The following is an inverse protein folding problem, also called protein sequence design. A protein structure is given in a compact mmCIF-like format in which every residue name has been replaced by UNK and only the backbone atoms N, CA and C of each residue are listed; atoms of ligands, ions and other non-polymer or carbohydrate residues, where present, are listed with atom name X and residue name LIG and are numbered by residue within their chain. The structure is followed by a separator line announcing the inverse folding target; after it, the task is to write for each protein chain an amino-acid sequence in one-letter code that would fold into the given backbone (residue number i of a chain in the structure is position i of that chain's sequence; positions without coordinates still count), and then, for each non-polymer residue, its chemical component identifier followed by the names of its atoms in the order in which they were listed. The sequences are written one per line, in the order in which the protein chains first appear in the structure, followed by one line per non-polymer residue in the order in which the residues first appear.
data_IF_965079963413
#
_entry.id   IF_965079963413
#
_cell.length_a   1.000
_cell.length_b   1.000
_cell.length_c   1.000
_cell.angle_alpha   90.00
_cell.angle_beta   90.00
_cell.angle_gamma   90.00
#
_symmetry.space_group_name_H-M   'P 1'
#
loop_
_entity.id
_entity.type
_entity.pdbx_description
1 polymer ?
#
# COMPACT_ATOMS: atom_id res chain seq x y z
N UNK A 1 -37.50 8.28 -7.95
CA UNK A 1 -36.68 9.11 -9.17
C UNK A 1 -37.85 10.55 -8.92
N UNK A 2 -36.94 11.60 -8.96
CA UNK A 2 -37.14 12.98 -8.94
C UNK A 2 -36.39 13.84 -10.02
N UNK A 3 -37.29 14.13 -10.98
CA UNK A 3 -36.68 15.21 -11.88
C UNK A 3 -36.89 16.66 -11.18
N UNK A 4 -35.55 17.55 -12.23
CA UNK A 4 -35.60 18.77 -11.43
C UNK A 4 -34.64 19.53 -13.04
N UNK A 5 -35.99 20.25 -13.35
CA UNK A 5 -35.15 21.43 -14.02
C UNK A 5 -33.67 22.20 -13.54
N UNK A 6 -32.54 22.90 -14.41
CA UNK A 6 -31.54 23.57 -14.13
C UNK A 6 -32.14 24.31 -12.60
N UNK A 7 -32.94 24.91 -12.98
CA UNK A 7 -33.37 26.32 -11.79
C UNK A 7 -34.06 25.56 -11.04
N UNK A 8 -34.68 24.59 -10.60
CA UNK A 8 -35.16 23.81 -9.22
C UNK A 8 -33.92 22.99 -8.93
N UNK A 9 -33.22 22.79 -9.59
CA UNK A 9 -32.09 21.58 -8.45
C UNK A 9 -31.35 22.60 -7.62
N UNK A 10 -30.65 24.26 -8.31
CA UNK A 10 -29.83 25.15 -7.80
C UNK A 10 -30.65 26.22 -6.74
N UNK A 11 -32.51 26.29 -6.93
CA UNK A 11 -32.38 26.45 -6.03
C UNK A 11 -32.45 25.46 -4.15
N UNK A 12 -32.72 24.15 -5.05
CA UNK A 12 -32.74 23.03 -3.66
C UNK A 12 -31.89 22.97 -2.85
N UNK A 13 -30.76 22.46 -3.67
CA UNK A 13 -29.56 22.17 -3.63
C UNK A 13 -28.45 23.30 -3.79
N UNK A 14 -28.23 24.51 -4.00
CA UNK A 14 -27.32 25.30 -4.29
C UNK A 14 -27.11 26.67 -2.96
N UNK A 15 -26.17 27.11 -2.75
CA UNK A 15 -26.00 28.32 -2.00
C UNK A 15 -26.34 29.75 -2.81
N UNK A 16 -26.57 30.59 -1.81
CA UNK A 16 -26.42 32.27 -2.10
C UNK A 16 -25.80 32.15 -3.54
N UNK A 17 -24.72 32.37 -3.56
CA UNK A 17 -23.60 32.32 -4.60
C UNK A 17 -24.20 31.66 -6.13
N UNK A 18 -24.14 30.24 -5.71
CA UNK A 18 -24.93 29.33 -7.12
C UNK A 18 -26.18 30.13 -7.34
N UNK A 19 -27.34 30.59 -6.89
CA UNK A 19 -28.07 30.78 -7.23
C UNK A 19 -28.44 32.82 -7.91
N UNK A 20 -27.14 33.50 -7.50
CA UNK A 20 -26.84 34.50 -7.93
C UNK A 20 -26.37 33.97 -9.48
N UNK A 21 -25.26 33.15 -9.40
CA UNK A 21 -24.72 32.83 -10.66
C UNK A 21 -26.22 32.32 -11.50
N UNK A 22 -26.47 31.56 -11.21
CA UNK A 22 -27.94 31.22 -11.81
C UNK A 22 -29.04 32.57 -13.09
N UNK A 23 -28.62 33.56 -12.02
CA UNK A 23 -29.45 34.61 -11.98
C UNK A 23 -28.41 35.39 -13.49
N UNK A 24 -27.38 35.54 -13.08
CA UNK A 24 -26.49 36.46 -14.13
C UNK A 24 -26.77 35.49 -15.28
N UNK A 25 -26.31 34.48 -14.94
CA UNK A 25 -26.47 33.35 -16.58
C UNK A 25 -27.75 33.26 -17.00
N UNK A 26 -28.18 33.63 -17.01
CA UNK A 26 -29.83 33.76 -17.67
C UNK A 26 -30.43 32.34 -17.87
N UNK A 27 -30.25 31.77 -16.20
CA UNK A 27 -30.97 30.72 -16.50
C UNK A 27 -30.06 29.64 -16.69
N UNK A 28 -28.99 29.54 -16.78
CA UNK A 28 -27.59 28.49 -17.15
C UNK A 28 -26.74 28.88 -16.06
N UNK A 29 -25.75 28.00 -15.83
CA UNK A 29 -24.44 28.41 -15.09
C UNK A 29 -23.28 27.34 -15.74
N UNK A 30 -21.86 27.41 -15.46
CA UNK A 30 -21.29 27.02 -15.75
C UNK A 30 -20.85 25.44 -15.22
N UNK A 31 -19.94 24.59 -15.91
CA UNK A 31 -19.63 23.41 -15.41
C UNK A 31 -19.45 23.22 -13.53
N UNK A 32 -18.61 23.79 -13.40
CA UNK A 32 -17.85 23.92 -12.05
C UNK A 32 -18.81 23.99 -10.89
N UNK A 33 -19.79 25.58 -11.09
CA UNK A 33 -20.67 25.51 -10.14
C UNK A 33 -22.16 23.73 -10.41
N UNK A 34 -22.06 23.95 -11.73
CA UNK A 34 -23.50 22.63 -11.57
C UNK A 34 -22.57 21.28 -11.09
N UNK A 35 -21.44 20.69 -11.15
CA UNK A 35 -20.56 20.16 -10.67
C UNK A 35 -20.44 20.06 -8.91
N UNK A 36 -20.32 21.53 -8.50
CA UNK A 36 -20.04 21.79 -6.87
C UNK A 36 -21.80 21.37 -6.31
N UNK A 37 -22.75 21.78 -7.21
CA UNK A 37 -24.61 21.79 -6.88
C UNK A 37 -24.61 20.12 -6.59
N UNK A 38 -24.46 19.51 -8.01
CA UNK A 38 -24.49 18.04 -7.96
C UNK A 38 -23.57 16.99 -6.19
N UNK A 39 -22.20 17.91 -6.02
CA UNK A 39 -22.09 17.58 -4.75
C UNK A 39 -22.61 17.44 -4.08
N UNK A 40 -23.64 18.68 -3.61
CA UNK A 40 -24.37 18.61 -2.76
C UNK A 40 -25.16 18.54 -2.39
N UNK A 41 -25.90 17.72 -3.52
CA UNK A 41 -27.64 17.18 -3.76
C UNK A 41 -26.72 15.29 -3.56
N UNK A 42 -25.55 15.01 -3.61
CA UNK A 42 -25.15 13.92 -3.64
C UNK A 42 -25.30 13.51 -1.92
N UNK A 43 -25.46 14.14 -1.38
CA UNK A 43 -25.87 14.29 0.83
C UNK A 43 -27.12 13.45 0.74
N UNK A 44 -27.92 13.61 -0.60
CA UNK A 44 -29.43 12.83 -0.15
C UNK A 44 -29.59 11.83 -1.74
N UNK A 45 -28.79 12.06 -2.23
CA UNK A 45 -28.97 10.89 -3.60
C UNK A 45 -27.30 9.83 -3.81
N UNK A 46 -27.56 9.36 -3.83
CA UNK A 46 -26.74 8.52 -4.94
C UNK A 46 -25.83 9.17 -5.98
N UNK A 47 -24.36 9.63 -6.30
CA UNK A 47 -23.88 10.39 -6.93
C UNK A 47 -24.15 9.74 -8.93
N UNK A 48 -23.83 8.47 -8.89
CA UNK A 48 -24.04 7.57 -9.95
C UNK A 48 -25.64 7.60 -10.38
N UNK A 49 -26.54 7.88 -9.69
CA UNK A 49 -28.49 8.07 -9.60
C UNK A 49 -28.34 9.47 -10.19
N UNK A 50 -27.30 10.37 -10.43
CA UNK A 50 -27.72 11.73 -10.52
C UNK A 50 -27.39 12.25 -12.03
N UNK A 51 -28.16 12.17 -13.05
CA UNK A 51 -27.90 12.34 -14.70
C UNK A 51 -28.30 13.73 -15.11
N UNK A 52 -27.60 14.61 -15.90
CA UNK A 52 -28.15 15.60 -16.57
C UNK A 52 -28.16 15.21 -17.95
N UNK A 53 -29.32 15.45 -18.33
CA UNK A 53 -29.12 15.83 -19.84
C UNK A 53 -30.21 16.93 -20.26
N UNK A 54 -29.47 17.02 -21.85
CA UNK A 54 -29.65 18.82 -22.26
C UNK A 54 -28.60 19.89 -22.28
N UNK A 55 -28.68 20.93 -22.65
CA UNK A 55 -27.82 21.63 -23.00
C UNK A 55 -28.13 23.20 -22.62
N UNK A 56 -27.92 23.83 -21.65
CA UNK A 56 -27.89 25.40 -21.58
C UNK A 56 -28.81 25.54 -20.36
N UNK A 57 -30.14 26.08 -20.53
CA UNK A 57 -31.20 26.23 -19.79
C UNK A 57 -32.11 25.07 -20.18
N UNK A 58 -32.13 24.17 -20.86
CA UNK A 58 -32.75 23.31 -20.96
C UNK A 58 -32.91 21.92 -20.61
N UNK A 59 -31.56 22.09 -19.31
CA UNK A 59 -31.11 20.74 -18.97
C UNK A 59 -31.80 19.79 -17.47
N UNK A 60 -32.07 18.79 -17.64
CA UNK A 60 -33.04 17.81 -16.60
C UNK A 60 -31.74 17.17 -15.86
N UNK A 61 -31.95 17.31 -14.49
CA UNK A 61 -31.02 16.59 -13.45
C UNK A 61 -32.60 15.96 -13.10
N UNK A 62 -31.78 14.69 -13.09
CA UNK A 62 -32.89 13.60 -13.07
C UNK A 62 -31.97 12.60 -11.45
N UNK A 63 -32.45 12.76 -10.49
CA UNK A 63 -31.80 11.65 -9.35
C UNK A 63 -32.69 10.53 -8.91
N UNK A 64 -32.01 9.38 -9.51
CA UNK A 64 -32.69 7.81 -9.26
C UNK A 64 -32.68 7.43 -8.39
N UNK A 65 -32.33 7.84 -7.04
CA UNK A 65 -32.38 6.98 -5.93
C UNK A 65 -31.73 7.77 -5.06
N UNK A 66 -32.93 7.74 -3.72
CA UNK A 66 -32.83 8.55 -2.58
C UNK A 66 -32.21 7.54 -1.84
N UNK A 67 -30.87 8.20 -0.88
CA UNK A 67 -29.95 7.77 0.38
C UNK A 67 -30.96 7.61 1.39
N UNK A 68 -30.85 6.20 2.04
CA UNK A 68 -31.19 6.12 3.39
C UNK A 68 -31.18 6.82 4.43
N UNK A 69 -29.69 7.45 4.32
CA UNK A 69 -29.09 8.53 5.52
C UNK A 69 -28.30 9.61 4.90
N UNK A 70 -28.67 10.95 5.01
CA UNK A 70 -27.83 12.31 4.78
C UNK A 70 -26.57 12.33 5.06
N UNK A 71 -25.46 12.21 4.60
CA UNK A 71 -23.90 12.66 4.76
C UNK A 71 -23.38 13.66 5.10
N UNK A 72 -23.29 13.97 6.36
CA UNK A 72 -22.24 14.96 6.79
C UNK A 72 -21.37 16.17 5.32
N UNK A 73 -20.74 17.05 5.99
CA UNK A 73 -20.57 17.84 4.74
C UNK A 73 -18.49 17.70 4.98
N UNK A 74 -18.25 16.85 5.56
CA UNK A 74 -17.22 16.16 5.78
C UNK A 74 -16.83 14.74 4.88
N UNK A 75 -18.39 14.32 4.93
CA UNK A 75 -18.24 13.30 4.02
C UNK A 75 -18.22 13.18 2.93
N UNK A 76 -18.98 14.12 2.16
CA UNK A 76 -18.75 15.00 1.32
C UNK A 76 -17.56 15.36 0.50
N UNK A 77 -16.88 16.36 1.10
CA UNK A 77 -15.74 16.40 1.12
C UNK A 77 -14.35 15.38 0.76
N UNK A 78 -14.22 14.41 1.74
CA UNK A 78 -13.70 13.24 1.31
C UNK A 78 -14.03 12.62 0.05
N UNK A 79 -15.30 12.18 -0.22
CA UNK A 79 -15.56 12.02 -1.50
C UNK A 79 -14.75 12.69 -2.65
N UNK A 80 -14.36 13.77 -2.72
CA UNK A 80 -13.92 14.74 -3.91
C UNK A 80 -12.44 15.21 -3.97
N UNK A 81 -11.94 14.56 -2.74
CA UNK A 81 -10.23 14.67 -2.47
C UNK A 81 -9.91 13.47 -2.81
N UNK A 82 -10.52 12.11 -3.43
CA UNK A 82 -10.15 11.32 -3.91
C UNK A 82 -9.54 11.36 -5.30
N UNK A 83 -9.42 12.28 -5.67
CA UNK A 83 -8.96 12.57 -6.98
C UNK A 83 -7.59 12.57 -7.01
N UNK A 84 -6.26 11.89 -6.58
CA UNK A 84 -5.13 12.25 -6.66
C UNK A 84 -4.20 11.05 -6.67
N UNK A 85 -3.87 10.25 -7.96
CA UNK A 85 -3.23 9.72 -8.41
C UNK A 85 -2.91 8.11 -7.74
N UNK A 86 -3.42 6.53 -8.29
CA UNK A 86 -2.86 5.61 -7.79
C UNK A 86 -4.22 4.89 -6.70
N UNK A 87 -5.33 5.45 -7.01
CA UNK A 87 -6.21 4.05 -6.88
C UNK A 87 -6.28 2.89 -6.99
N UNK A 88 -5.65 2.22 -6.20
CA UNK A 88 -5.39 0.65 -6.40
C UNK A 88 -7.08 0.35 -7.27
N UNK A 89 -7.18 -0.99 -7.96
CA UNK A 89 -8.41 -1.46 -8.33
C UNK A 89 -9.14 -2.18 -6.70
N UNK A 90 -8.11 -2.84 -6.18
CA UNK A 90 -8.63 -3.45 -4.90
C UNK A 90 -9.02 -2.64 -3.65
N UNK A 91 -9.39 -1.18 -4.06
CA UNK A 91 -9.19 -0.80 -2.38
C UNK A 91 -10.14 -1.29 -1.27
N UNK A 92 -11.47 -1.33 -2.22
CA UNK A 92 -12.64 -1.96 -1.34
C UNK A 92 -12.84 -3.59 -1.04
N UNK A 93 -12.35 -3.78 -1.78
CA UNK A 93 -11.56 -5.52 -1.03
C UNK A 93 -11.24 -5.38 -0.53
N UNK A 94 -9.85 -5.01 -0.04
CA UNK A 94 -9.06 -4.78 1.19
C UNK A 94 -10.21 -4.54 2.44
N UNK A 95 -10.92 -3.30 1.99
CA UNK A 95 -11.76 -2.87 3.41
C UNK A 95 -12.48 -3.87 3.47
N UNK A 96 -13.53 -4.68 2.80
CA UNK A 96 -14.40 -5.79 3.30
C UNK A 96 -13.39 -6.90 3.73
N UNK A 97 -12.38 -7.29 3.34
CA UNK A 97 -11.51 -8.67 3.88
C UNK A 97 -11.22 -7.98 5.47
N UNK A 98 -10.54 -6.63 5.88
CA UNK A 98 -10.16 -6.11 7.20
C UNK A 98 -11.68 -5.91 7.98
N UNK A 99 -12.87 -5.84 7.47
CA UNK A 99 -14.16 -5.79 8.63
C UNK A 99 -14.38 -7.01 8.62
N UNK A 100 -14.17 -8.40 7.66
CA UNK A 100 -14.30 -9.46 7.94
C UNK A 100 -13.15 -9.59 9.17
N UNK A 101 -12.10 -9.64 8.80
CA UNK A 101 -11.05 -10.25 9.83
C UNK A 101 -11.36 -9.18 11.33
N UNK A 102 -11.73 -8.34 11.14
CA UNK A 102 -12.15 -7.50 12.81
C UNK A 102 -13.29 -8.10 13.08
N UNK A 103 -14.35 -8.43 12.48
CA UNK A 103 -15.58 -9.44 13.06
C UNK A 103 -14.96 -10.84 13.50
N UNK A 104 -13.94 -11.40 13.46
CA UNK A 104 -13.55 -12.67 13.84
C UNK A 104 -13.52 -12.49 15.42
N UNK A 105 -14.28 -13.62 16.41
CA UNK A 105 -13.98 -13.59 17.71
C UNK A 105 -12.73 -14.02 18.31
N UNK A 106 -11.72 -14.32 18.04
CA UNK A 106 -10.52 -14.60 18.45
C UNK A 106 -9.46 -14.13 18.09
N UNK A 107 -9.46 -12.66 17.20
CA UNK A 107 -8.43 -11.85 16.87
C UNK A 107 -7.96 -11.44 17.41
N UNK A 108 -6.42 -10.58 17.21
CA UNK A 108 -5.52 -10.02 17.89
C UNK A 108 -6.27 -8.90 18.18
N UNK A 109 -6.10 -8.25 19.28
CA UNK A 109 -6.84 -6.64 18.89
C UNK A 109 -5.15 -5.32 18.39
N UNK A 110 -4.22 -5.75 18.32
CA UNK A 110 -2.90 -5.32 17.86
C UNK A 110 -2.58 -6.14 16.61
N UNK A 111 -1.83 -6.03 15.92
CA UNK A 111 -0.74 -6.80 14.61
C UNK A 111 -0.09 -5.52 14.04
N UNK A 112 0.92 -6.46 12.87
CA UNK A 112 1.42 -5.48 12.39
C UNK A 112 0.83 -5.76 11.16
N UNK A 113 1.12 -4.75 10.06
CA UNK A 113 0.79 -4.14 8.80
C UNK A 113 0.82 -5.51 7.67
N UNK A 114 2.28 -6.17 7.57
CA UNK A 114 2.62 -6.92 7.32
C UNK A 114 1.79 -8.68 7.95
N UNK A 115 1.64 -9.02 9.16
CA UNK A 115 1.24 -9.71 9.66
C UNK A 115 -0.39 -9.50 9.61
N UNK A 116 -1.30 -8.68 9.48
CA UNK A 116 -2.57 -8.32 9.00
C UNK A 116 -2.43 -8.92 7.91
N UNK A 117 -1.58 -8.29 6.46
CA UNK A 117 -1.46 -8.87 5.23
C UNK A 117 -1.51 -9.96 4.88
N UNK A 118 -1.10 -10.99 5.73
CA UNK A 118 -1.11 -12.39 5.35
C UNK A 118 -2.35 -13.00 6.28
N UNK A 119 -2.77 -12.43 7.47
CA UNK A 119 -4.04 -13.03 8.38
C UNK A 119 -5.01 -12.30 7.19
N UNK A 120 -5.56 -11.68 6.29
CA UNK A 120 -6.21 -11.10 4.82
C UNK A 120 -6.19 -12.04 4.08
N UNK A 121 -5.19 -13.08 4.02
CA UNK A 121 -5.16 -14.02 2.90
C UNK A 121 -4.35 -13.43 1.70
N UNK A 122 -4.48 -11.92 1.36
CA UNK A 122 -3.60 -10.95 0.36
C UNK A 122 -2.22 -11.21 0.07
N UNK A 123 -1.60 -11.61 1.69
CA UNK A 123 -0.21 -12.06 1.11
C UNK A 123 -0.19 -14.08 1.60
N UNK A 124 0.51 -14.49 0.50
CA UNK A 124 0.59 -15.91 0.75
C UNK A 124 1.77 -16.16 1.73
N UNK A 125 1.96 -17.54 2.02
CA UNK A 125 2.73 -17.57 3.01
C UNK A 125 4.21 -17.80 2.29
N UNK A 126 4.61 -18.00 0.94
CA UNK A 126 5.67 -18.12 0.31
C UNK A 126 6.13 -16.50 0.59
N UNK A 127 4.94 -15.56 0.39
CA UNK A 127 5.03 -14.36 -0.28
C UNK A 127 5.72 -13.69 1.28
N UNK A 128 4.82 -13.70 2.81
CA UNK A 128 4.89 -13.56 3.91
C UNK A 128 6.62 -13.79 4.27
N UNK A 129 6.36 -15.06 4.42
CA UNK A 129 8.20 -15.82 4.80
C UNK A 129 9.13 -15.26 4.30
N UNK A 130 9.23 -15.11 2.57
CA UNK A 130 10.08 -14.57 1.76
C UNK A 130 10.57 -13.12 2.31
N UNK A 131 9.33 -12.22 2.22
CA UNK A 131 9.89 -10.84 3.18
C UNK A 131 10.44 -10.44 4.26
N UNK A 132 10.20 -11.61 5.07
CA UNK A 132 11.23 -11.69 6.20
C UNK A 132 12.79 -12.10 5.78
N UNK A 133 13.24 -12.60 4.94
CA UNK A 133 14.30 -12.16 4.99
C UNK A 133 15.38 -11.13 4.38
N UNK A 134 16.22 -10.86 5.17
CA UNK A 134 16.72 -9.49 5.29
C UNK A 134 17.99 -8.97 4.95
N UNK A 135 18.76 -10.32 5.18
CA UNK A 135 19.81 -10.58 4.52
C UNK A 135 20.44 -11.70 3.00
N UNK A 136 21.08 -10.79 1.73
CA UNK A 136 21.88 -11.70 1.11
C UNK A 136 21.60 -13.17 1.45
N UNK A 137 22.18 -13.39 2.61
CA UNK A 137 22.37 -15.12 3.24
C UNK A 137 21.48 -15.89 3.25
N UNK A 138 20.53 -14.95 4.22
CA UNK A 138 19.06 -15.68 4.63
C UNK A 138 18.37 -15.89 3.02
N UNK A 139 18.19 -14.83 2.07
CA UNK A 139 17.86 -15.04 1.26
C UNK A 139 17.93 -16.23 -0.11
N UNK A 140 19.60 -16.13 0.08
CA UNK A 140 19.92 -17.26 -0.26
C UNK A 140 19.47 -18.77 0.04
N UNK A 141 19.71 -18.86 0.94
CA UNK A 141 19.11 -20.21 1.92
C UNK A 141 17.76 -20.26 2.25
N UNK A 142 17.12 -19.71 1.95
CA UNK A 142 15.47 -19.90 1.45
C UNK A 142 14.96 -20.21 0.30
N UNK A 143 15.59 -19.61 -0.62
CA UNK A 143 15.22 -19.76 -1.89
C UNK A 143 16.00 -20.75 -2.26
N UNK A 144 17.35 -21.56 -1.78
CA UNK A 144 17.69 -22.86 -2.15
C UNK A 144 17.01 -24.07 -1.60
N UNK A 145 16.33 -23.59 -0.64
CA UNK A 145 14.99 -24.76 0.19
C UNK A 145 13.74 -24.65 -0.87
N UNK A 146 13.34 -23.79 -1.32
CA UNK A 146 12.29 -23.88 -1.98
C UNK A 146 11.95 -24.55 -2.65
N UNK A 147 10.58 -24.93 -3.08
CA UNK A 147 10.03 -25.71 -4.28
C UNK A 147 10.39 -25.23 -5.29
N UNK A 148 10.57 -25.98 -6.33
CA UNK A 148 11.10 -26.32 -7.84
C UNK A 148 9.74 -25.17 -8.75
N UNK A 149 9.17 -24.86 -8.32
CA UNK A 149 7.70 -24.17 -9.01
C UNK A 149 7.97 -22.69 -8.49
N UNK A 150 8.69 -22.15 -7.49
CA UNK A 150 8.98 -21.03 -7.23
C UNK A 150 10.27 -20.10 -7.57
N UNK A 151 11.03 -21.50 -8.52
CA UNK A 151 12.40 -20.59 -8.79
C UNK A 151 12.29 -21.06 -10.23
N UNK A 152 11.48 -20.78 -11.18
CA UNK A 152 11.17 -21.36 -12.45
C UNK A 152 11.55 -19.90 -13.31
N UNK A 153 11.46 -18.86 -12.54
CA UNK A 153 11.84 -17.51 -13.07
C UNK A 153 13.23 -16.67 -12.54
N UNK A 154 13.88 -17.42 -12.04
CA UNK A 154 14.96 -17.30 -11.36
C UNK A 154 15.08 -16.41 -10.31
N UNK A 155 16.63 -16.51 -9.88
CA UNK A 155 16.87 -16.15 -8.12
C UNK A 155 16.27 -14.61 -8.10
N UNK A 156 16.70 -13.81 -9.47
CA UNK A 156 16.83 -11.90 -9.04
C UNK A 156 15.21 -11.44 -9.07
N UNK A 157 14.34 -12.39 -10.43
CA UNK A 157 13.18 -11.60 -10.57
C UNK A 157 12.79 -12.14 -9.27
N UNK A 158 12.66 -13.69 -8.90
CA UNK A 158 11.93 -14.18 -7.19
C UNK A 158 11.68 -13.05 -6.53
N UNK A 159 12.90 -12.08 -6.23
CA UNK A 159 13.45 -11.53 -4.86
C UNK A 159 13.23 -10.40 -5.24
N UNK A 160 12.97 -9.57 -6.43
CA UNK A 160 12.16 -8.03 -6.92
C UNK A 160 10.93 -8.71 -6.94
N UNK A 161 10.09 -9.40 -7.12
CA UNK A 161 8.44 -9.74 -7.10
C UNK A 161 9.03 -9.66 -5.26
N UNK A 162 9.26 -9.92 -4.44
CA UNK A 162 9.05 -10.35 -3.16
C UNK A 162 9.51 -9.01 -2.62
N UNK A 163 10.22 -8.32 -2.39
CA UNK A 163 10.55 -6.85 -1.96
C UNK A 163 9.59 -5.89 -2.48
N UNK A 164 8.93 -6.02 -4.21
CA UNK A 164 7.79 -4.73 -4.55
C UNK A 164 6.68 -5.00 -4.30
N UNK A 165 6.29 -6.73 -4.11
CA UNK A 165 5.03 -7.05 -3.85
C UNK A 165 4.50 -6.87 -2.64
N UNK A 166 5.41 -7.64 -1.57
CA UNK A 166 5.29 -7.22 -0.29
C UNK A 166 5.24 -5.51 0.44
N UNK A 167 6.05 -4.91 -0.14
CA UNK A 167 5.99 -3.59 0.47
C UNK A 167 4.93 -2.99 0.01
N UNK A 168 4.51 -2.94 -1.47
CA UNK A 168 3.13 -2.93 -1.95
C UNK A 168 1.90 -2.50 -1.08
N UNK A 169 1.64 -4.15 -1.18
CA UNK A 169 0.29 -4.74 0.00
C UNK A 169 0.76 -4.15 0.84
N UNK A 170 1.50 -4.14 1.84
CA UNK A 170 1.52 -3.17 3.26
C UNK A 170 1.21 -1.93 2.97
N UNK A 171 1.54 -1.33 2.38
CA UNK A 171 1.28 0.44 2.35
C UNK A 171 -0.31 0.18 1.66
N UNK A 172 -0.44 -0.36 0.92
CA UNK A 172 -1.95 -0.30 0.70
C UNK A 172 -3.26 -0.74 1.69
N UNK A 173 -2.44 -1.65 2.92
CA UNK A 173 -3.38 -1.88 3.52
C UNK A 173 -3.39 -1.13 4.62
N UNK A 174 -1.97 -0.85 4.89
CA UNK A 174 -1.59 0.89 5.78
C UNK A 174 -2.67 2.36 5.64
N UNK A 175 -2.76 2.05 3.65
CA UNK A 175 -3.56 3.55 3.25
C UNK A 175 -5.17 3.24 3.45
N UNK A 176 -5.71 1.91 3.72
CA UNK A 176 -7.44 1.31 3.87
C UNK A 176 -7.52 2.01 5.33
N UNK A 177 -6.73 1.53 5.83
CA UNK A 177 -7.09 1.38 7.32
C UNK A 177 -6.75 2.99 7.80
N UNK A 178 -5.67 3.72 7.36
CA UNK A 178 -5.99 5.27 7.91
C UNK A 178 -7.27 5.80 6.66
N UNK A 179 -7.88 5.35 5.78
CA UNK A 179 -8.91 6.14 5.24
C UNK A 179 -10.70 5.25 5.85
N UNK A 180 -10.45 4.05 6.67
CA UNK A 180 -11.44 4.02 7.25
C UNK A 180 -11.56 4.08 8.89
N UNK A 181 -10.06 5.15 8.96
CA UNK A 181 -9.95 5.75 10.17
C UNK A 181 -10.44 7.35 9.99
N UNK A 182 -10.25 8.03 8.84
CA UNK A 182 -10.97 9.17 8.81
C UNK A 182 -12.36 8.70 8.62
N UNK A 183 -13.01 7.99 7.72
CA UNK A 183 -14.04 8.12 8.06
C UNK A 183 -14.93 7.21 9.15
N UNK A 184 -14.40 7.29 10.14
CA UNK A 184 -15.07 6.65 11.10
C UNK A 184 -15.75 5.19 11.70
N UNK A 185 -15.14 4.36 10.56
CA UNK A 185 -15.12 2.88 10.71
C UNK A 185 -14.50 2.49 11.88
N UNK A 186 -13.23 2.43 11.80
CA UNK A 186 -12.62 1.88 12.65
C UNK A 186 -11.69 2.73 13.54
N UNK A 187 -11.18 2.32 14.99
CA UNK A 187 -10.20 3.31 15.21
C UNK A 187 -8.97 2.60 15.10
N UNK A 188 -7.69 3.04 14.67
CA UNK A 188 -6.64 2.88 14.26
C UNK A 188 -5.70 3.72 14.96
N UNK A 189 -4.73 2.93 15.64
CA UNK A 189 -3.58 4.17 16.54
C UNK A 189 -1.92 3.30 16.31
N UNK A 190 -1.02 3.64 16.30
CA UNK A 190 0.21 3.11 16.08
C UNK A 190 0.12 2.79 17.71
N UNK A 191 0.52 1.35 18.14
CA UNK A 191 1.42 1.38 19.29
C UNK A 191 2.71 0.51 19.68
N UNK A 192 3.22 0.58 20.48
CA UNK A 192 4.14 -0.35 20.62
C UNK A 192 3.79 -1.50 21.35
N UNK A 193 4.08 -3.09 20.92
CA UNK A 193 4.24 -3.84 21.72
C UNK A 193 5.28 -4.93 22.49
N UNK A 194 5.16 -5.32 23.59
CA UNK A 194 6.33 -6.14 24.20
C UNK A 194 5.93 -7.41 24.31
N UNK A 195 6.67 -8.28 24.03
CA UNK A 195 6.51 -9.68 23.98
C UNK A 195 7.03 -10.11 25.10
N UNK A 196 6.43 -10.95 26.04
CA UNK A 196 6.79 -11.72 27.45
C UNK A 196 5.82 -13.54 27.28
N UNK A 197 6.83 -14.33 27.83
CA UNK A 197 6.70 -15.23 27.42
C UNK A 197 5.61 -16.08 28.64
N UNK A 198 4.92 -16.60 28.80
CA UNK A 198 3.64 -17.06 29.47
C UNK A 198 4.48 -18.70 29.95
N UNK A 199 3.83 -19.07 31.25
CA UNK A 199 4.52 -20.27 31.59
C UNK A 199 4.52 -21.30 31.42
N UNK A 200 4.28 -21.34 30.32
CA UNK A 200 4.67 -22.47 29.10
C UNK A 200 5.81 -21.96 27.74
N UNK A 201 6.23 -20.99 28.16
CA UNK A 201 7.22 -20.42 27.32
C UNK A 201 6.50 -20.10 25.76
N UNK A 202 4.71 -19.56 25.51
CA UNK A 202 4.49 -19.21 24.82
C UNK A 202 4.79 -17.44 24.63
N UNK A 203 4.75 -17.14 23.23
CA UNK A 203 4.82 -15.73 23.59
C UNK A 203 3.54 -15.19 23.75
N UNK A 204 3.37 -14.04 24.61
CA UNK A 204 2.09 -13.25 24.85
C UNK A 204 2.77 -11.49 24.01
N UNK A 205 1.80 -11.02 23.39
CA UNK A 205 1.95 -9.74 22.95
C UNK A 205 1.15 -8.68 23.14
N UNK A 206 1.42 -7.68 23.84
CA UNK A 206 0.96 -6.62 24.28
C UNK A 206 1.16 -5.53 24.06
N UNK A 207 -0.12 -4.70 24.23
CA UNK A 207 0.66 -3.21 24.12
C UNK A 207 1.13 -2.30 25.03
N UNK A 208 2.48 -1.72 25.37
CA UNK A 208 2.70 -1.07 26.19
C UNK A 208 2.49 0.26 26.67
N UNK A 209 2.63 1.20 27.60
CA UNK A 209 2.24 2.26 27.41
C UNK A 209 3.76 3.23 26.94
N UNK A 210 2.98 4.38 26.93
CA UNK A 210 3.64 5.25 25.63
C UNK A 210 5.10 6.08 26.59
N UNK A 211 4.86 6.17 28.20
CA UNK A 211 6.11 6.16 29.06
C UNK A 211 6.96 4.85 29.11
N UNK A 212 6.57 4.18 29.12
CA UNK A 212 7.71 3.13 28.83
C UNK A 212 7.99 2.40 27.54
N UNK A 213 7.80 3.09 26.50
CA UNK A 213 8.06 3.43 24.80
C UNK A 213 9.15 4.34 25.12
N UNK A 214 8.62 5.56 25.45
CA UNK A 214 9.84 6.47 26.00
C UNK A 214 11.02 6.04 26.59
N UNK A 215 11.38 5.06 27.44
CA UNK A 215 12.04 5.09 28.52
C UNK A 215 12.51 3.72 27.59
N UNK A 216 12.51 2.97 26.76
CA UNK A 216 12.85 1.90 26.07
C UNK A 216 13.92 2.58 24.87
N UNK A 217 12.68 4.00 24.33
CA UNK A 217 13.73 4.69 23.32
C UNK A 217 14.97 5.24 23.57
N UNK A 218 14.86 5.90 24.87
CA UNK A 218 15.95 6.67 25.38
C UNK A 218 17.44 5.98 25.98
N UNK A 219 16.82 4.78 26.09
CA UNK A 219 17.93 3.59 26.76
C UNK A 219 18.67 3.05 25.38
N UNK A 220 17.95 2.60 24.08
CA UNK A 220 18.63 2.41 22.81
C UNK A 220 18.97 3.45 22.39
N UNK A 221 19.05 4.81 22.57
CA UNK A 221 19.81 5.31 22.13
C UNK A 221 20.84 5.64 22.84
N UNK A 222 20.76 5.28 24.23
CA UNK A 222 22.31 5.44 24.99
C UNK A 222 22.60 4.38 24.67
N UNK A 223 22.33 2.98 24.27
CA UNK A 223 22.98 1.70 24.14
C UNK A 223 24.09 2.23 22.64
N UNK A 224 23.00 2.47 22.11
CA UNK A 224 23.86 3.05 20.60
C UNK A 224 25.20 3.48 20.24
N UNK A 225 24.95 4.57 21.54
CA UNK A 225 26.08 5.78 21.68
C UNK A 225 27.26 4.94 22.18
N UNK A 226 27.10 4.11 23.69
CA UNK A 226 27.92 3.32 23.86
C UNK A 226 28.64 2.61 23.45
N UNK A 227 28.23 1.55 22.40
CA UNK A 227 28.51 0.92 21.55
C UNK A 227 29.61 1.64 20.28
N UNK A 228 28.82 2.44 19.89
CA UNK A 228 29.14 3.16 18.38
C UNK A 228 28.52 2.62 17.61
N UNK A 229 27.39 2.24 17.21
CA UNK A 229 26.71 1.58 16.54
C UNK A 229 24.95 2.23 15.96
N UNK A 230 25.37 2.42 14.69
CA UNK A 230 24.07 2.92 14.22
C UNK A 230 22.97 1.92 13.59
N UNK A 231 21.60 2.92 13.12
CA UNK A 231 20.65 1.71 12.45
C UNK A 231 20.79 0.97 11.79
N UNK A 232 22.11 1.20 10.41
CA UNK A 232 22.21 0.31 9.30
C UNK A 232 23.01 -0.13 9.74
N UNK A 233 23.97 -0.33 11.10
CA UNK A 233 25.00 -0.86 11.21
C UNK A 233 24.08 -2.28 12.03
N UNK A 234 23.17 -2.14 12.67
CA UNK A 234 22.46 -3.15 13.25
C UNK A 234 21.44 -4.00 12.39
N UNK A 235 21.09 -3.34 11.12
CA UNK A 235 20.68 -4.34 10.09
C UNK A 235 21.53 -5.08 9.37
N UNK A 236 22.48 -4.69 8.79
CA UNK A 236 23.65 -4.57 7.72
C UNK A 236 24.90 -5.71 8.47
N UNK A 237 24.87 -5.46 9.86
CA UNK A 237 26.33 -5.96 10.19
C UNK A 237 25.77 -6.51 11.57
N UNK A 238 24.95 -7.56 11.81
CA UNK A 238 24.35 -8.08 12.60
C UNK A 238 25.64 -8.90 13.63
N UNK A 239 26.42 -9.67 12.65
CA UNK A 239 27.46 -10.52 13.34
C UNK A 239 29.03 -9.20 13.59
N UNK A 240 28.89 -7.70 13.78
CA UNK A 240 29.92 -7.10 13.98
C UNK A 240 29.61 -7.30 15.52
N UNK A 241 31.17 -7.39 16.41
CA UNK A 241 31.70 -7.12 17.87
C UNK A 241 30.35 -6.30 18.74
N UNK A 242 30.49 -4.55 17.87
CA UNK A 242 29.69 -4.02 18.48
C UNK A 242 29.10 -4.26 18.12
N UNK A 243 27.76 -4.52 17.05
CA UNK A 243 26.30 -4.81 17.09
C UNK A 243 25.83 -6.11 18.04
N UNK A 244 27.04 -6.92 18.15
CA UNK A 244 26.59 -8.50 19.27
C UNK A 244 26.73 -8.02 20.68
N UNK A 245 27.68 -6.68 21.29
CA UNK A 245 27.23 -6.31 22.76
C UNK A 245 26.29 -5.39 22.79
N UNK A 246 26.12 -4.67 21.85
CA UNK A 246 24.80 -3.73 21.60
C UNK A 246 22.86 -4.62 22.02
N UNK A 247 23.30 -5.69 21.21
CA UNK A 247 22.17 -6.54 21.31
C UNK A 247 22.31 -7.46 22.69
N UNK A 248 22.91 -7.49 23.14
CA UNK A 248 23.24 -8.33 24.41
C UNK A 248 22.85 -7.15 25.19
N UNK A 249 22.83 -6.00 25.84
CA UNK A 249 22.92 -5.18 26.49
C UNK A 249 21.00 -4.65 26.20
N UNK A 250 20.82 -4.71 24.68
CA UNK A 250 19.28 -4.15 25.06
C UNK A 250 18.95 -5.12 25.47
N UNK A 251 19.22 -6.65 24.99
CA UNK A 251 17.96 -7.92 25.25
C UNK A 251 18.18 -7.67 27.20
N UNK A 252 19.59 -7.48 27.68
CA UNK A 252 19.12 -7.41 29.25
C UNK A 252 18.37 -6.42 29.69
N UNK A 253 18.37 -4.92 29.09
CA UNK A 253 17.70 -3.95 29.62
C UNK A 253 16.01 -4.43 29.32
N UNK A 254 15.66 -5.26 28.31
CA UNK A 254 14.03 -5.37 28.20
C UNK A 254 13.81 -6.98 28.87
N UNK A 255 14.53 -7.60 29.45
CA UNK A 255 14.23 -8.84 30.14
C UNK A 255 14.35 -8.00 31.90
N UNK A 256 14.69 -7.00 32.05
CA UNK A 256 14.88 -6.26 33.20
C UNK A 256 12.75 -5.48 33.49
N UNK A 257 12.53 -5.52 31.92
CA UNK A 257 10.99 -5.02 32.45
C UNK A 257 10.22 -6.41 31.63
N UNK A 258 10.73 -7.47 32.04
CA UNK A 258 9.81 -9.05 31.98
C UNK A 258 9.73 -9.26 29.98
N UNK A 259 10.10 -8.19 29.24
CA UNK A 259 10.51 -8.36 27.61
C UNK A 259 11.34 -9.49 27.35
N UNK A 260 11.12 -9.91 26.52
CA UNK A 260 11.66 -10.89 25.43
C UNK A 260 12.29 -9.43 24.20
N UNK A 261 11.61 -8.85 23.56
CA UNK A 261 11.63 -8.16 22.69
C UNK A 261 10.49 -6.85 22.36
N UNK A 262 10.24 -6.13 21.82
CA UNK A 262 9.37 -5.16 21.28
C UNK A 262 9.66 -4.91 19.83
N UNK A 263 7.90 -4.40 19.93
CA UNK A 263 8.30 -3.90 18.24
C UNK A 263 7.00 -2.96 18.20
N UNK A 264 6.77 -2.25 16.77
CA UNK A 264 5.79 -0.84 16.32
C UNK A 264 4.96 -2.19 15.73
N UNK A 265 3.77 -1.94 16.41
CA UNK A 265 2.48 -2.28 15.68
C UNK A 265 1.35 -1.48 15.77
N UNK A 266 0.30 -2.00 14.91
CA UNK A 266 -1.27 -0.88 15.01
C UNK A 266 -2.15 -1.76 15.90
N UNK A 267 -2.83 -1.04 16.41
CA UNK A 267 -4.56 -1.31 17.28
C UNK A 267 -5.48 -1.08 16.58
N UNK A 268 -6.04 -1.98 15.79
CA UNK A 268 -7.33 -1.70 15.34
C UNK A 268 -8.47 -2.32 15.87
N UNK A 269 -9.49 -1.65 16.21
CA UNK A 269 -10.75 -2.09 16.46
C UNK A 269 -12.08 -1.46 16.03
N UNK A 270 -13.33 -2.08 16.17
CA UNK A 270 -14.13 -1.61 14.92
C UNK A 270 -14.85 -0.22 15.97
N UNK A 271 -15.28 0.55 15.04
CA UNK A 271 -16.50 1.43 15.71
C UNK A 271 -17.48 1.60 15.42
N UNK A 272 -18.08 0.93 13.76
CA UNK A 272 -19.50 0.81 12.67
C UNK A 272 -20.11 -0.04 13.44
N UNK A 273 -21.65 -0.37 13.51
CA UNK A 273 -22.47 -1.17 13.90
C UNK A 273 -22.75 -2.29 13.10
N UNK A 274 -23.16 -3.39 13.39
CA UNK A 274 -23.28 -4.89 12.60
C UNK A 274 -23.78 -5.00 11.29
N UNK A 275 -25.01 -3.72 11.07
CA UNK A 275 -25.40 -3.80 9.97
C UNK A 275 -24.89 -3.30 8.86
N UNK A 276 -23.87 -2.56 9.15
CA UNK A 276 -23.06 -1.56 7.75
C UNK A 276 -22.05 -3.42 7.59
N UNK A 277 -21.49 -3.90 8.45
CA UNK A 277 -20.55 -4.94 7.94
C UNK A 277 -20.71 -5.82 7.57
N UNK A 278 -22.37 -6.68 7.82
CA UNK A 278 -23.30 -7.73 7.10
C UNK A 278 -23.22 -7.56 5.48
N UNK A 279 -23.17 -5.84 5.43
CA UNK A 279 -23.23 -5.94 3.75
C UNK A 279 -22.05 -5.97 3.04
N UNK A 280 -20.97 -5.87 3.65
CA UNK A 280 -19.42 -6.62 3.13
C UNK A 280 -19.24 -8.00 3.02
N UNK A 281 -19.61 -9.03 3.79
CA UNK A 281 -19.73 -10.25 3.85
C UNK A 281 -20.39 -10.72 3.00
N UNK A 282 -19.60 -10.95 1.36
CA UNK A 282 -20.03 -11.57 0.23
C UNK A 282 -18.85 -12.89 0.30
N UNK A 283 -18.44 -13.72 -0.13
CA UNK A 283 -18.18 -15.00 -0.29
C UNK A 283 -17.04 -14.68 -1.33
N UNK A 284 -15.70 -14.98 -0.52
CA UNK A 284 -14.32 -14.91 -1.09
C UNK A 284 -13.70 -13.84 -2.09
N UNK A 285 -13.66 -12.39 -1.16
CA UNK A 285 -12.76 -11.90 -2.40
C UNK A 285 -11.43 -12.26 -2.23
N UNK A 286 -10.39 -12.81 -1.83
CA UNK A 286 -9.20 -13.14 -1.47
C UNK A 286 -8.81 -13.39 -3.15
N UNK A 287 -9.70 -14.05 -3.96
CA UNK A 287 -9.67 -14.57 -5.25
C UNK A 287 -9.68 -13.62 -5.99
N UNK A 288 -10.35 -12.79 -5.86
CA UNK A 288 -10.99 -11.56 -6.90
C UNK A 288 -9.56 -10.18 -6.39
N UNK A 289 -8.99 -10.19 -5.35
CA UNK A 289 -8.03 -9.36 -5.14
C UNK A 289 -6.59 -9.73 -5.44
N UNK A 290 -6.28 -11.11 -5.65
CA UNK A 290 -5.34 -11.66 -6.01
C UNK A 290 -4.84 -11.66 -7.66
N UNK A 291 -6.14 -12.18 -7.88
CA UNK A 291 -6.35 -11.45 -9.76
C UNK A 291 -5.81 -10.03 -9.92
N UNK A 292 -6.44 -8.94 -9.28
CA UNK A 292 -6.39 -7.88 -9.37
C UNK A 292 -5.10 -7.10 -9.40
N UNK A 293 -4.16 -7.88 -7.95
CA UNK A 293 -3.18 -7.23 -7.69
C UNK A 293 -2.19 -7.64 -9.34
N UNK A 294 -2.22 -9.02 -9.26
CA UNK A 294 -1.43 -9.90 -10.67
C UNK A 294 -1.55 -8.55 -11.85
N UNK A 295 -3.04 -8.01 -12.31
CA UNK A 295 -3.12 -7.90 -13.51
C UNK A 295 -2.33 -6.25 -12.83
N UNK A 296 -2.44 -5.36 -11.63
CA UNK A 296 -1.71 -4.08 -11.27
C UNK A 296 -0.31 -4.17 -11.81
N UNK A 297 0.44 -5.39 -11.11
CA UNK A 297 1.26 -5.51 -10.74
C UNK A 297 2.03 -5.86 -12.25
N UNK A 298 1.54 -6.38 -12.94
CA UNK A 298 1.91 -6.86 -14.40
C UNK A 298 2.24 -5.31 -15.24
N UNK A 299 1.18 -4.62 -14.80
CA UNK A 299 1.40 -2.98 -15.63
C UNK A 299 2.24 -2.36 -15.17
N UNK A 300 2.57 -2.30 -13.92
CA UNK A 300 3.59 -1.73 -13.29
C UNK A 300 4.90 -2.60 -13.42
N UNK A 301 5.51 -3.50 -14.36
CA UNK A 301 6.41 -4.53 -14.73
C UNK A 301 6.20 -4.13 -15.81
N UNK A 302 5.39 -3.54 -16.69
CA UNK A 302 5.84 -3.26 -18.27
C UNK A 302 6.49 -1.84 -18.16
N UNK A 303 5.59 -0.77 -17.50
CA UNK A 303 5.59 0.40 -17.03
C UNK A 303 7.50 0.53 -17.09
N UNK A 304 8.09 -0.44 -15.71
CA UNK A 304 9.56 -0.56 -15.82
C UNK A 304 10.29 -0.86 -16.66
N UNK A 305 9.55 -2.14 -17.44
CA UNK A 305 10.30 -2.01 -18.84
C UNK A 305 10.43 -1.37 -20.08
N UNK A 306 9.59 -0.51 -19.75
CA UNK A 306 9.59 0.63 -20.79
C UNK A 306 9.95 1.28 -20.30
N UNK A 307 10.32 2.13 -19.38
CA UNK A 307 10.96 2.58 -18.79
C UNK A 307 12.56 2.36 -18.94
N UNK A 308 13.00 1.39 -18.58
CA UNK A 308 14.46 1.11 -19.10
C UNK A 308 14.76 1.48 -20.54
N UNK A 309 14.06 1.11 -21.17
CA UNK A 309 14.70 1.45 -22.89
C UNK A 309 14.03 3.21 -22.95
N UNK A 310 13.54 3.68 -22.22
CA UNK A 310 13.02 4.87 -23.59
C UNK A 310 12.84 6.31 -21.90
N UNK A 311 13.52 6.01 -20.87
CA UNK A 311 13.98 6.86 -19.78
C UNK A 311 15.05 7.26 -19.53
N UNK A 312 15.37 8.91 -19.71
CA UNK A 312 16.38 9.20 -19.75
C UNK A 312 16.83 8.96 -18.18
N UNK A 313 18.15 8.48 -17.71
CA UNK A 313 19.10 8.49 -17.24
C UNK A 313 19.29 9.51 -15.83
N UNK A 314 18.74 9.57 -14.71
CA UNK A 314 18.89 10.81 -14.08
C UNK A 314 20.34 10.49 -12.95
N UNK A 315 21.13 10.81 -13.93
CA UNK A 315 22.84 11.03 -12.91
C UNK A 315 22.85 11.41 -11.55
N UNK A 316 22.43 10.31 -10.76
CA UNK A 316 22.51 10.73 -9.02
C UNK A 316 24.38 10.73 -9.32
N UNK A 317 24.06 12.28 -8.32
CA UNK A 317 25.39 12.98 -7.59
C UNK A 317 26.31 11.74 -7.26
N UNK A 318 27.60 11.53 -8.06
CA UNK A 318 28.16 10.78 -7.94
C UNK A 318 30.19 11.31 -7.73
N UNK A 319 29.95 11.80 -6.27
CA UNK A 319 31.27 12.40 -5.85
C UNK A 319 32.26 12.15 -5.82
N UNK A 320 32.40 10.49 -5.63
CA UNK A 320 33.63 10.10 -5.99
C UNK A 320 34.29 9.66 -7.48
N UNK A 321 33.72 9.65 -8.79
CA UNK A 321 34.00 10.18 -10.02
C UNK A 321 34.90 11.61 -10.40
N UNK A 322 34.20 12.40 -9.54
CA UNK A 322 34.57 13.71 -10.51
C UNK A 322 36.14 14.25 -10.18
N UNK A 323 37.23 13.04 -9.45
CA UNK A 323 38.30 13.33 -9.39
C UNK A 323 39.19 12.61 -10.54
N UNK A 324 38.65 11.78 -10.80
CA UNK A 324 38.92 10.81 -12.14
C UNK A 324 38.81 11.31 -13.36
N UNK A 325 37.63 12.47 -13.81
CA UNK A 325 37.32 13.03 -15.24
C UNK A 325 37.81 14.54 -15.27
N UNK A 326 38.92 14.74 -14.57
CA UNK A 326 39.41 15.65 -14.25
C UNK A 326 38.94 17.26 -14.01
N UNK A 327 37.75 17.34 -12.84
CA UNK A 327 37.31 18.57 -12.23
C UNK A 327 35.96 18.63 -13.34
N UNK A 328 35.16 17.71 -14.35
CA UNK A 328 33.96 18.13 -14.75
C UNK A 328 33.21 17.41 -14.14
N UNK A 329 31.73 18.20 -13.60
CA UNK A 329 30.97 17.40 -12.88
C UNK A 329 30.29 16.05 -14.03
N UNK A 330 29.87 15.04 -13.63
CA UNK A 330 29.11 13.83 -14.41
C UNK A 330 27.30 14.44 -14.84
N UNK A 331 27.34 15.39 -14.04
CA UNK A 331 26.09 15.95 -14.68
C UNK A 331 25.92 16.43 -15.82
N UNK A 332 26.86 16.66 -16.32
CA UNK A 332 27.36 18.13 -17.50
C UNK A 332 27.86 17.18 -18.62
N UNK A 333 28.47 16.21 -18.65
CA UNK A 333 28.53 15.04 -19.50
C UNK A 333 27.69 14.02 -19.86
N UNK A 334 26.56 14.16 -19.57
CA UNK A 334 25.59 13.01 -19.44
C UNK A 334 23.99 13.74 -18.81
N UNK A 335 23.89 14.67 -19.28
CA UNK A 335 22.88 15.49 -19.12
C UNK A 335 21.80 15.20 -21.19
N UNK A 336 21.03 14.07 -20.67
CA UNK A 336 19.83 14.49 -21.72
C UNK A 336 19.69 13.39 -22.95
N UNK A 337 21.20 12.27 -22.77
CA UNK A 337 21.68 11.58 -24.17
C UNK A 337 21.64 10.03 -24.00
N UNK A 338 21.36 9.69 -22.68
CA UNK A 338 21.62 8.29 -22.12
C UNK A 338 20.63 7.53 -21.49
N UNK A 339 19.40 6.75 -21.93
CA UNK A 339 18.84 5.50 -21.31
C UNK A 339 19.30 4.88 -20.35
N UNK A 340 18.47 3.85 -19.39
CA UNK A 340 19.44 3.08 -18.54
C UNK A 340 19.70 1.96 -19.32
N UNK A 341 19.36 1.63 -20.74
CA UNK A 341 19.70 0.88 -21.87
C UNK A 341 21.01 1.32 -22.15
N UNK A 342 20.80 2.09 -22.31
CA UNK A 342 22.48 2.81 -23.22
C UNK A 342 23.53 2.76 -22.13
N UNK A 343 23.09 3.27 -20.78
CA UNK A 343 24.16 3.36 -19.61
C UNK A 343 24.68 1.78 -19.45
N UNK A 344 23.99 0.55 -19.72
CA UNK A 344 24.62 -0.56 -19.67
C UNK A 344 25.45 -1.15 -20.61
N UNK A 345 25.60 -0.42 -21.92
CA UNK A 345 26.79 -1.00 -23.12
C UNK A 345 27.84 -0.58 -22.78
N UNK A 346 27.87 0.48 -22.06
CA UNK A 346 28.93 1.27 -21.25
C UNK A 346 29.50 0.00 -19.94
N UNK A 347 28.69 -0.09 -18.86
CA UNK A 347 29.14 -1.09 -18.04
C UNK A 347 28.51 -2.30 -17.87
N UNK A 348 29.60 -3.02 -17.86
CA UNK A 348 29.36 -4.60 -17.81
C UNK A 348 27.58 -5.38 -17.49
N UNK A 349 27.23 -5.77 -18.18
CA UNK A 349 25.30 -6.24 -17.96
C UNK A 349 25.69 -8.01 -17.52
N UNK A 350 26.98 -8.28 -17.06
CA UNK A 350 26.83 -9.75 -17.24
C UNK A 350 26.17 -9.92 -15.94
N UNK A 351 26.35 -8.96 -14.62
CA UNK A 351 25.98 -9.43 -13.52
C UNK A 351 24.43 -9.03 -13.10
N UNK A 352 23.54 -8.72 -13.28
CA UNK A 352 22.35 -8.01 -13.16
C UNK A 352 21.20 -8.71 -13.77
N UNK A 353 20.56 -9.64 -12.90
CA UNK A 353 19.48 -10.61 -13.80
C UNK A 353 18.27 -9.68 -13.92
N UNK A 354 18.26 -8.37 -13.18
CA UNK A 354 16.88 -7.64 -13.51
C UNK A 354 17.36 -7.14 -14.87
N UNK A 355 18.53 -6.52 -15.21
CA UNK A 355 18.74 -6.37 -16.21
C UNK A 355 18.90 -6.72 -17.24
N UNK A 356 19.48 -7.69 -17.81
CA UNK A 356 19.37 -9.16 -18.24
C UNK A 356 17.77 -9.28 -18.78
N UNK A 357 16.98 -9.32 -17.45
CA UNK A 357 15.43 -9.61 -18.31
C UNK A 357 14.96 -8.91 -18.66
N UNK A 358 15.13 -7.79 -18.48
CA UNK A 358 14.39 -6.08 -19.01
C UNK A 358 14.98 -5.85 -20.46
N UNK A 359 16.32 -6.29 -20.78
CA UNK A 359 17.22 -6.08 -21.86
C UNK A 359 16.42 -6.85 -22.92
N UNK A 360 16.24 -8.63 -22.33
CA UNK A 360 15.61 -9.36 -22.81
C UNK A 360 14.03 -9.41 -23.44
N UNK A 361 13.51 -8.05 -23.21
CA UNK A 361 12.01 -8.01 -23.09
C UNK A 361 10.81 -8.79 -22.32
N UNK A 362 11.56 -9.73 -21.34
CA UNK A 362 11.10 -10.70 -20.76
C UNK A 362 10.62 -10.57 -18.97
N UNK A 363 10.95 -9.42 -18.45
CA UNK A 363 10.86 -8.41 -17.35
C UNK A 363 9.52 -9.07 -16.90
N UNK A 364 8.57 -8.23 -18.00
CA UNK A 364 7.30 -7.98 -17.42
C UNK A 364 6.55 -9.37 -17.37
N UNK A 365 6.92 -10.14 -18.47
CA UNK A 365 6.24 -11.25 -18.48
C UNK A 365 6.84 -12.19 -17.08
N UNK A 366 7.85 -12.73 -17.13
CA UNK A 366 8.57 -13.21 -15.78
C UNK A 366 8.38 -12.68 -14.48
N UNK A 367 8.25 -11.57 -14.26
CA UNK A 367 7.29 -11.11 -13.06
C UNK A 367 6.27 -11.54 -12.85
N UNK A 368 5.13 -11.70 -13.84
CA UNK A 368 4.33 -11.44 -13.62
C UNK A 368 3.53 -13.03 -13.48
N UNK A 369 4.46 -14.14 -14.29
CA UNK A 369 4.40 -15.63 -13.63
C UNK A 369 4.81 -16.03 -12.39
N UNK A 370 6.02 -15.31 -11.96
CA UNK A 370 7.02 -15.59 -10.60
C UNK A 370 5.90 -14.92 -9.90
N UNK A 371 5.21 -13.65 -10.00
CA UNK A 371 4.23 -13.24 -9.04
C UNK A 371 2.91 -14.38 -8.31
N UNK A 372 2.56 -14.69 -9.73
CA UNK A 372 1.60 -15.31 -9.81
C UNK A 372 1.52 -16.77 -9.44
N UNK A 373 2.82 -17.07 -9.20
CA UNK A 373 3.03 -18.84 -8.23
C UNK A 373 3.51 -18.25 -7.01
N UNK A 374 4.08 -17.47 -6.77
CA UNK A 374 4.25 -16.75 -5.06
C UNK A 374 2.59 -16.63 -4.47
N UNK A 375 2.22 -15.77 -5.09
CA UNK A 375 0.61 -15.43 -4.76
C UNK A 375 -0.52 -16.84 -4.62
N UNK A 376 -0.05 -18.31 -5.33
CA UNK A 376 -1.02 -19.34 -5.39
C UNK A 376 -2.07 -18.99 -6.65
N UNK A 377 -1.85 -18.05 -7.26
CA UNK A 377 -3.03 -17.65 -8.61
C UNK A 377 -3.49 -18.38 -9.31
N UNK A 378 -4.38 -19.49 -8.87
CA UNK A 378 -4.61 -20.48 -10.17
C UNK A 378 -5.24 -19.94 -11.51
N UNK A 379 -4.75 -20.91 -12.65
CA UNK A 379 -5.20 -20.55 -13.73
C UNK A 379 -6.45 -21.27 -13.97
N UNK A 380 -7.49 -20.03 -14.81
CA UNK A 380 -9.03 -20.07 -15.22
C UNK A 380 -8.83 -21.70 -16.29
N UNK A 381 -8.02 -21.78 -16.30
CA UNK A 381 -8.16 -23.44 -17.70
C UNK A 381 -8.29 -24.51 -16.55
N UNK A 382 -7.67 -24.59 -15.41
CA UNK A 382 -7.63 -25.91 -14.29
C UNK A 382 -8.94 -25.32 -13.39
N UNK A 383 -9.68 -24.85 -13.62
CA UNK A 383 -10.96 -24.91 -12.89
C UNK A 383 -11.90 -25.28 -14.16
N UNK A 384 -11.76 -25.84 -15.26
CA UNK A 384 -13.21 -26.12 -15.79
C UNK A 384 -12.30 -27.56 -16.39
N UNK A 385 -11.46 -28.13 -15.70
CA UNK A 385 -10.68 -29.83 -15.60
C UNK A 385 -11.86 -30.50 -14.69
N UNK A 386 -11.17 -29.88 -13.73
CA UNK A 386 -12.03 -30.62 -12.63
C UNK A 386 -13.69 -30.69 -12.17
N UNK A 387 -14.74 -30.32 -13.27
CA UNK A 387 -16.06 -30.25 -13.24
C UNK A 387 -16.11 -31.13 -14.33
#
# INVERSE_FOLDING_TARGET
MKQFTLAEFINEFGDVKQRESLVKGKGNVNKRTLDSVIKKASKFYELDSITVKGRGVDKIITCGKERHEVLNDKEIYNYSNCGNREQMPYKEIIQNLILIHLNEKNRKPSTTYRVLAHDLEIMSDVLFSSSNMVTAEEQKNYYKNLDAKYKKQGFAVFWDNVSKESQRIIRNVESVLNDMKEKGIIRHMDVVNAVSLDKFGREIHNPITYIEVNKIDMMKRKLRGKHEVTITDIRYKPKSPAVVAYKEDEYNFLQSFGYEYVYDAVYIDLIATDKEIQNYMKDSLVTDFKKEHLAFAYQKAVARENSFFNDIVRVKDNHKLHKLLGGKKKSDVLKGTLTAYDSILIDELLNDGIKQEKFGKTYATNYKESLKTIQDVLDEEESKSNL
#
